data_IF_480186626242
#
_entry.id   IF_480186626242
#
_cell.length_a   1.000
_cell.length_b   1.000
_cell.length_c   1.000
_cell.angle_alpha   90.00
_cell.angle_beta   90.00
_cell.angle_gamma   90.00
#
_symmetry.space_group_name_H-M   'P 1'
#
loop_
_entity.id
_entity.type
_entity.pdbx_description
1 polymer ?
#
# COMPACT_ATOMS: atom_id res chain seq x y z
N UNK A 1 -16.69 17.24 -1.82
CA UNK A 1 -15.68 16.36 -2.38
C UNK A 1 -15.51 14.97 -2.05
N UNK A 2 -15.30 13.91 -2.85
CA UNK A 2 -15.52 12.41 -2.23
C UNK A 2 -15.49 11.76 -3.58
N UNK A 3 -13.83 11.70 -4.01
CA UNK A 3 -13.45 10.90 -5.02
C UNK A 3 -13.79 9.40 -4.72
N UNK A 4 -14.56 8.28 -5.23
CA UNK A 4 -15.06 7.60 -5.25
C UNK A 4 -13.79 6.52 -4.77
N UNK A 5 -13.75 6.25 -3.23
CA UNK A 5 -12.87 5.17 -3.21
C UNK A 5 -13.51 4.12 -2.80
N UNK A 6 -14.05 3.64 -3.66
CA UNK A 6 -14.60 2.36 -4.06
C UNK A 6 -14.16 1.79 -5.56
N UNK A 7 -13.16 0.55 -4.66
CA UNK A 7 -12.20 -0.21 -5.32
C UNK A 7 -10.71 -0.05 -5.38
N UNK A 8 -10.58 0.84 -4.21
CA UNK A 8 -9.06 1.03 -3.48
C UNK A 8 -9.22 -0.28 -2.31
N UNK A 9 -7.37 -0.92 -2.76
CA UNK A 9 -7.18 -1.34 -1.40
C UNK A 9 -6.16 -1.19 -0.76
N UNK A 10 -6.03 -1.30 0.28
CA UNK A 10 -5.07 -0.71 1.30
C UNK A 10 -4.27 -1.43 2.02
N UNK A 11 -2.75 -1.13 1.98
CA UNK A 11 -1.37 -2.06 2.57
C UNK A 11 -0.69 -0.92 3.49
N UNK A 12 0.22 -1.17 4.62
CA UNK A 12 0.80 -0.50 5.37
C UNK A 12 2.25 -1.21 5.80
N UNK A 13 2.73 -0.12 6.25
CA UNK A 13 4.57 -0.79 6.87
C UNK A 13 4.67 0.24 7.87
N UNK A 14 5.77 -0.28 8.21
CA UNK A 14 6.33 0.54 9.11
C UNK A 14 5.48 0.91 10.56
N UNK A 15 4.53 0.31 10.99
CA UNK A 15 3.40 0.80 11.83
C UNK A 15 2.62 1.74 11.14
N UNK A 16 2.63 2.02 9.75
CA UNK A 16 0.90 2.54 9.40
C UNK A 16 1.90 3.89 8.39
N UNK A 17 3.36 4.30 9.15
CA UNK A 17 4.10 5.39 8.27
C UNK A 17 4.49 5.30 6.81
N UNK A 18 4.40 4.01 6.18
CA UNK A 18 3.99 3.81 4.81
C UNK A 18 2.66 3.19 4.06
N UNK A 19 2.08 3.77 3.83
CA UNK A 19 0.57 3.12 3.33
C UNK A 19 1.01 3.28 1.09
N UNK A 20 0.24 2.60 1.10
CA UNK A 20 0.06 2.19 -0.47
C UNK A 20 -1.49 1.89 -0.65
N UNK A 21 -1.99 2.61 -1.55
CA UNK A 21 -3.30 2.38 -2.21
C UNK A 21 -3.16 1.76 -3.49
N UNK A 22 -3.64 -0.10 -3.87
CA UNK A 22 -4.18 -0.70 -5.47
C UNK A 22 -5.41 -0.67 -5.50
N UNK A 23 -5.47 -0.14 -6.94
CA UNK A 23 -6.91 -0.69 -7.64
C UNK A 23 -7.23 -1.77 -8.02
N UNK A 24 -8.76 -1.78 -8.18
CA UNK A 24 -9.22 -3.65 -8.31
C UNK A 24 -8.10 -4.15 -9.34
N UNK A 25 -7.53 -3.54 -10.58
CA UNK A 25 -6.53 -3.75 -11.48
C UNK A 25 -5.16 -4.30 -10.83
N UNK A 26 -4.70 -3.91 -9.74
CA UNK A 26 -3.78 -3.92 -9.03
C UNK A 26 -2.65 -3.12 -9.03
N UNK A 27 -3.23 -2.02 -9.75
CA UNK A 27 -2.33 -0.93 -10.06
C UNK A 27 -1.88 0.01 -8.81
N UNK A 28 -0.78 0.98 -8.65
CA UNK A 28 -0.57 1.55 -7.71
C UNK A 28 -1.39 3.04 -7.93
N UNK A 29 -2.45 3.36 -7.29
CA UNK A 29 -3.13 4.63 -7.46
C UNK A 29 -2.62 5.60 -6.14
N UNK A 30 -1.98 5.38 -5.16
CA UNK A 30 -1.41 6.16 -4.53
C UNK A 30 -0.32 5.96 -3.37
N UNK A 31 0.39 6.72 -2.89
CA UNK A 31 1.45 6.31 -2.11
C UNK A 31 1.18 7.22 -1.10
N UNK A 32 1.23 6.88 0.62
CA UNK A 32 1.32 8.30 1.60
C UNK A 32 2.29 7.71 2.51
N UNK A 33 2.72 8.75 2.81
CA UNK A 33 4.44 8.65 3.59
C UNK A 33 4.25 9.93 4.90
N UNK A 34 4.35 8.88 6.16
CA UNK A 34 4.66 10.30 7.45
C UNK A 34 5.92 10.81 6.94
N UNK A 35 5.78 12.13 7.07
CA UNK A 35 7.15 13.37 7.01
C UNK A 35 8.24 12.55 7.48
N UNK A 36 8.32 12.22 8.54
CA UNK A 36 9.16 11.72 9.44
C UNK A 36 10.34 10.40 9.33
N UNK A 37 9.58 9.75 7.87
CA UNK A 37 9.89 8.21 7.20
C UNK A 37 11.11 9.00 6.36
N UNK A 38 11.10 10.33 6.06
CA UNK A 38 12.08 10.86 5.02
C UNK A 38 13.10 11.46 5.78
N UNK A 39 13.11 11.88 7.08
CA UNK A 39 14.23 11.73 7.67
C UNK A 39 15.30 10.50 8.05
N UNK A 40 13.81 9.90 8.65
CA UNK A 40 14.78 8.67 9.40
C UNK A 40 15.18 7.63 8.44
N UNK A 41 14.72 7.17 7.60
CA UNK A 41 15.23 5.85 6.60
C UNK A 41 16.35 6.36 5.36
N UNK A 42 17.30 5.53 5.52
CA UNK A 42 17.92 5.96 3.91
C UNK A 42 16.73 5.14 2.72
N UNK A 43 17.14 5.63 1.38
CA UNK A 43 16.58 5.19 0.53
C UNK A 43 15.90 4.34 0.20
N UNK A 44 16.81 2.91 0.59
CA UNK A 44 16.80 1.31 0.21
C UNK A 44 15.89 0.92 1.57
N UNK A 45 15.72 1.64 2.53
CA UNK A 45 14.94 0.85 3.61
C UNK A 45 13.42 1.80 2.89
N UNK A 46 13.30 2.77 2.79
CA UNK A 46 12.19 3.12 2.19
C UNK A 46 11.55 2.53 1.03
N UNK A 47 12.46 2.29 -0.12
CA UNK A 47 11.94 1.34 -0.92
C UNK A 47 11.36 -0.03 -0.24
N UNK A 48 12.23 -0.32 0.33
CA UNK A 48 11.56 -1.98 0.73
C UNK A 48 10.54 -2.19 1.80
N UNK A 49 10.37 -0.74 2.61
CA UNK A 49 8.74 -0.28 3.20
C UNK A 49 7.98 0.43 2.17
N UNK A 50 7.82 0.48 1.04
CA UNK A 50 7.07 0.58 -0.16
C UNK A 50 6.59 -0.51 -0.51
N UNK A 51 7.67 -1.40 -0.74
CA UNK A 51 7.46 -2.76 -1.47
C UNK A 51 6.69 -3.88 -0.30
N UNK A 52 6.91 -3.57 0.87
CA UNK A 52 5.98 -4.38 1.73
C UNK A 52 4.87 -3.65 1.90
N UNK A 53 4.76 -2.32 1.90
CA UNK A 53 3.08 -2.26 2.11
C UNK A 53 2.12 -2.90 0.81
N UNK A 54 3.30 -2.58 -0.45
CA UNK A 54 2.30 -2.67 -1.96
C UNK A 54 1.85 -4.77 -1.91
N UNK A 55 2.79 -4.99 -1.34
CA UNK A 55 2.82 -6.70 -1.03
C UNK A 55 1.46 -6.67 0.05
N UNK A 56 1.47 -6.44 0.76
CA UNK A 56 0.17 -6.31 1.96
C UNK A 56 -1.16 -5.55 1.02
N UNK A 57 -1.04 -4.45 0.45
CA UNK A 57 -2.26 -3.75 -0.52
C UNK A 57 -2.76 -5.04 -1.88
N UNK A 58 -1.60 -5.37 -2.26
CA UNK A 58 -1.79 -6.71 -3.18
C UNK A 58 -2.66 -8.19 -2.27
N UNK A 59 -2.22 -7.88 -1.25
CA UNK A 59 -2.75 -9.32 -0.73
C UNK A 59 -4.43 -8.98 -0.13
N UNK A 60 -4.37 -7.99 0.31
CA UNK A 60 -5.77 -7.54 0.75
C UNK A 60 -6.93 -7.46 -0.41
N UNK A 61 -6.63 -6.91 -1.84
CA UNK A 61 -7.06 -6.94 -3.13
C UNK A 61 -7.59 -8.47 -3.02
N UNK A 62 -6.46 -9.61 -3.20
CA UNK A 62 -6.83 -11.02 -3.38
C UNK A 62 -7.63 -11.67 -2.20
N UNK A 63 -7.91 -10.81 -1.45
CA UNK A 63 -8.92 -11.17 -0.38
C UNK A 63 -10.14 -11.27 -0.85
N UNK A 64 -10.38 -10.04 -0.62
CA UNK A 64 -11.41 -9.02 -1.09
C UNK A 64 -11.91 -9.67 -2.54
N UNK A 65 -11.16 -10.07 -3.34
CA UNK A 65 -11.28 -10.98 -4.54
C UNK A 65 -11.71 -12.75 -4.83
N UNK A 66 -11.72 -13.42 -3.24
CA UNK A 66 -11.81 -14.54 -3.11
C UNK A 66 -10.56 -15.60 -3.64
N UNK A 67 -9.59 -14.71 -3.63
CA UNK A 67 -8.21 -15.60 -3.78
C UNK A 67 -7.55 -16.56 -2.30
N UNK A 68 -8.42 -17.71 -3.00
CA UNK A 68 -7.39 -19.07 -2.33
C UNK A 68 -6.35 -19.12 -2.66
N UNK A 69 -5.30 -19.83 -2.07
CA UNK A 69 -3.85 -20.15 -3.02
C UNK A 69 -3.99 -20.79 -4.06
N UNK A 70 -3.30 -20.20 -4.91
CA UNK A 70 -2.71 -20.67 -6.39
C UNK A 70 -1.78 -21.77 -5.92
#
# INVERSE_FOLDING_TARGET
>A
MSTDDAGQHWGSALDGAVEVAVDDHGRVSTVELEPDVLRRLWPEQLGSAVVAAHAEAVATLAAANGGGPR
#
